data_IF_792658775506
#
_entry.id   IF_792658775506
#
_cell.length_a   1.000
_cell.length_b   1.000
_cell.length_c   1.000
_cell.angle_alpha   90.00
_cell.angle_beta   90.00
_cell.angle_gamma   90.00
#
_symmetry.space_group_name_H-M   'P 1'
#
loop_
_entity.id
_entity.type
_entity.pdbx_description
1 polymer ?
#
# COMPACT_ATOMS: atom_id res chain seq x y z
N UNK A 1 -3.29 -6.24 17.05
CA UNK A 1 -3.18 -6.76 16.02
C UNK A 1 -3.18 -8.28 15.31
N UNK A 2 -2.51 -9.41 16.39
CA UNK A 2 -2.77 -10.41 16.53
C UNK A 2 -3.63 -11.17 17.03
N UNK A 3 -4.59 -10.80 18.03
CA UNK A 3 -5.63 -10.86 18.29
C UNK A 3 -6.67 -10.52 17.32
N UNK A 4 -6.31 -9.63 16.31
CA UNK A 4 -7.48 -9.02 15.37
C UNK A 4 -7.37 -10.35 14.05
N UNK A 5 -6.26 -10.92 14.09
CA UNK A 5 -5.80 -12.09 13.25
C UNK A 5 -6.73 -13.18 13.71
N UNK A 6 -6.74 -13.60 14.95
CA UNK A 6 -7.98 -14.47 15.67
C UNK A 6 -9.26 -14.54 15.44
N UNK A 7 -9.10 -12.88 16.01
CA UNK A 7 -10.60 -12.86 15.64
C UNK A 7 -11.53 -12.78 13.94
N UNK A 8 -10.13 -12.93 13.40
CA UNK A 8 -11.04 -12.98 11.88
C UNK A 8 -11.15 -11.11 11.39
N UNK A 9 -11.05 -10.17 11.76
CA UNK A 9 -10.99 -8.98 11.57
C UNK A 9 -10.42 -8.93 10.37
N UNK A 10 -9.17 -9.36 9.63
CA UNK A 10 -9.22 -9.25 8.31
C UNK A 10 -8.60 -10.79 8.01
N UNK A 11 -8.58 -11.01 6.37
CA UNK A 11 -8.46 -12.25 5.78
C UNK A 11 -7.24 -12.97 6.04
N UNK A 12 -6.85 -13.76 6.99
CA UNK A 12 -5.39 -15.11 6.95
C UNK A 12 -5.01 -15.22 6.12
N UNK A 13 -5.60 -15.82 4.70
CA UNK A 13 -5.39 -16.21 3.68
C UNK A 13 -4.38 -14.59 2.53
N UNK A 14 -5.50 -13.62 2.81
CA UNK A 14 -4.83 -12.81 1.94
C UNK A 14 -3.45 -11.82 2.58
N UNK A 15 -3.23 -11.94 4.03
CA UNK A 15 -2.37 -11.41 5.11
C UNK A 15 -1.45 -12.78 4.51
N UNK A 16 -0.90 -14.08 4.46
CA UNK A 16 -0.28 -14.64 4.00
C UNK A 16 0.42 -14.82 2.54
N UNK A 17 -0.94 -14.31 1.63
CA UNK A 17 -0.19 -14.36 0.37
C UNK A 17 0.56 -12.49 0.10
N UNK A 18 0.62 -12.11 1.07
CA UNK A 18 1.10 -10.59 1.11
C UNK A 18 2.94 -11.18 1.56
N UNK A 19 2.88 -11.89 2.57
CA UNK A 19 4.02 -12.76 3.12
C UNK A 19 5.29 -12.93 2.22
N UNK A 20 3.96 -13.83 1.27
CA UNK A 20 4.76 -14.92 0.12
C UNK A 20 5.43 -13.99 -0.96
N UNK A 21 4.91 -12.58 -0.75
CA UNK A 21 5.54 -12.05 -1.95
C UNK A 21 6.83 -10.98 -1.40
N UNK A 22 7.54 -11.13 -0.22
CA UNK A 22 8.48 -10.32 0.46
C UNK A 22 10.19 -11.31 -0.16
N UNK A 23 10.60 -10.79 -0.56
CA UNK A 23 12.27 -11.12 -1.13
C UNK A 23 12.97 -11.77 0.47
N UNK A 24 12.73 -11.63 1.12
CA UNK A 24 13.60 -11.43 2.55
C UNK A 24 12.67 -11.84 3.89
N UNK A 25 12.61 -13.02 4.31
CA UNK A 25 11.66 -12.81 5.58
C UNK A 25 12.80 -12.89 6.89
N UNK A 26 13.10 -12.13 7.51
CA UNK A 26 14.01 -11.31 8.77
C UNK A 26 14.34 -12.72 9.67
N UNK A 27 12.52 -12.86 10.25
CA UNK A 27 12.28 -13.76 10.87
C UNK A 27 12.72 -15.06 10.78
N UNK A 28 12.76 -15.34 9.64
CA UNK A 28 13.73 -17.05 9.44
C UNK A 28 15.31 -16.95 9.50
N UNK A 29 15.65 -16.06 9.37
CA UNK A 29 17.30 -16.03 9.53
C UNK A 29 17.60 -16.09 10.98
N UNK A 30 16.61 -15.09 11.76
CA UNK A 30 16.96 -14.82 13.30
C UNK A 30 16.34 -16.01 13.91
N UNK A 31 15.85 -17.07 13.77
CA UNK A 31 15.03 -18.85 13.75
C UNK A 31 14.23 -17.65 15.17
N UNK A 32 13.62 -16.78 14.41
CA UNK A 32 12.03 -16.07 15.53
C UNK A 32 10.86 -16.71 14.13
N UNK A 33 9.96 -16.74 14.79
CA UNK A 33 8.35 -16.16 14.55
C UNK A 33 8.51 -14.82 13.76
N UNK A 34 7.40 -14.55 13.19
CA UNK A 34 7.06 -13.65 12.68
C UNK A 34 6.74 -12.39 13.79
N UNK A 35 6.15 -12.62 14.53
CA UNK A 35 4.97 -12.37 15.67
C UNK A 35 6.06 -11.55 16.74
N UNK A 36 6.88 -12.44 17.21
CA UNK A 36 8.31 -12.35 17.86
C UNK A 36 9.13 -11.27 17.19
N UNK A 37 9.27 -10.69 15.90
CA UNK A 37 9.90 -10.35 15.40
C UNK A 37 9.23 -8.64 15.02
N UNK A 38 7.89 -8.34 14.66
CA UNK A 38 7.11 -7.51 14.84
C UNK A 38 7.32 -6.83 16.43
N UNK A 39 7.63 -5.27 15.92
CA UNK A 39 7.92 -4.09 16.74
C UNK A 39 5.90 -3.14 16.69
N UNK A 40 5.46 -3.05 17.85
CA UNK A 40 4.47 -1.95 17.45
C UNK A 40 3.56 -2.65 16.32
N UNK A 41 3.11 -3.61 15.91
CA UNK A 41 2.24 -3.42 14.99
C UNK A 41 0.95 -2.97 15.47
N UNK A 42 0.98 -2.05 13.88
CA UNK A 42 -0.88 -1.42 13.66
C UNK A 42 -1.51 -2.10 12.66
N UNK A 43 -2.54 -2.30 12.88
CA UNK A 43 -3.72 -2.65 11.72
C UNK A 43 -4.75 -1.46 11.73
N UNK A 44 -4.56 -1.02 10.73
CA UNK A 44 -5.60 -0.03 10.18
C UNK A 44 -7.31 -0.88 9.33
N UNK A 45 -8.40 -0.39 9.47
CA UNK A 45 -9.25 -0.85 8.81
C UNK A 45 -9.87 0.05 7.38
N UNK A 46 -10.32 -0.27 6.57
CA UNK A 46 -10.88 1.08 5.83
C UNK A 46 -12.04 0.06 5.34
N UNK A 47 -13.43 1.04 5.22
CA UNK A 47 -14.96 -0.07 4.81
C UNK A 47 -14.97 1.14 3.76
N UNK A 48 -15.09 0.47 2.58
CA UNK A 48 -15.71 1.33 1.36
C UNK A 48 -17.20 1.18 1.50
N UNK A 49 -17.59 1.85 0.64
CA UNK A 49 -19.34 1.54 0.71
C UNK A 49 -19.77 1.28 -0.21
N UNK A 50 -19.36 0.14 -1.29
CA UNK A 50 -19.65 -0.58 -2.11
C UNK A 50 -19.34 -2.18 -1.52
N UNK A 51 -19.32 -1.89 0.00
CA UNK A 51 -18.82 -3.42 0.91
C UNK A 51 -17.55 -4.14 0.62
N UNK A 52 -16.49 -3.08 -0.07
CA UNK A 52 -15.23 -3.11 0.28
C UNK A 52 -14.38 -3.29 1.38
N UNK A 53 -13.87 -4.36 1.80
CA UNK A 53 -13.36 -3.99 2.84
C UNK A 53 -11.35 -4.16 3.07
N UNK A 54 -10.63 -3.20 3.41
CA UNK A 54 -9.26 -3.06 3.14
C UNK A 54 -8.26 -3.13 4.81
N UNK A 55 -7.30 -3.90 4.67
CA UNK A 55 -6.67 -3.58 6.01
C UNK A 55 -5.29 -3.70 5.54
N UNK A 56 -4.59 -2.42 6.05
CA UNK A 56 -3.16 -1.69 6.06
C UNK A 56 -2.80 -2.24 7.72
N UNK A 57 -1.62 -2.98 7.38
CA UNK A 57 -0.61 -3.30 8.11
C UNK A 57 0.89 -2.93 8.17
N UNK A 58 1.25 -1.97 9.19
CA UNK A 58 2.31 -2.19 9.53
C UNK A 58 3.15 -3.07 10.62
N UNK A 59 4.20 -3.94 9.95
CA UNK A 59 5.08 -5.06 10.80
C UNK A 59 6.89 -4.31 11.09
N UNK A 60 6.41 -3.21 11.82
CA UNK A 60 8.22 -2.95 11.63
C UNK A 60 8.54 -3.93 12.37
N UNK A 61 10.35 -3.79 11.92
CA UNK A 61 10.99 -4.83 12.92
C UNK A 61 11.31 -6.20 12.19
N UNK A 62 9.91 -6.50 11.16
CA UNK A 62 10.25 -7.75 10.55
C UNK A 62 10.08 -8.02 9.19
N UNK A 63 8.88 -6.76 8.58
CA UNK A 63 9.10 -6.50 7.26
C UNK A 63 9.71 -5.42 6.42
N UNK A 64 10.61 -5.85 5.64
CA UNK A 64 11.05 -4.22 4.71
C UNK A 64 10.39 -3.98 3.35
N UNK A 65 9.31 -4.02 3.22
CA UNK A 65 9.13 -4.52 1.95
C UNK A 65 7.04 -4.07 1.27
N UNK A 66 6.98 -3.83 0.43
CA UNK A 66 5.38 -3.00 -0.25
C UNK A 66 4.83 -4.36 -0.36
N UNK A 67 4.00 -4.76 -0.07
CA UNK A 67 3.19 -6.20 -0.69
C UNK A 67 1.72 -5.72 -0.50
N UNK A 68 0.70 -6.02 -1.66
CA UNK A 68 -0.18 -6.04 -1.32
C UNK A 68 -1.27 -7.72 -1.88
N UNK A 69 -2.02 -8.01 -1.19
CA UNK A 69 -3.27 -9.07 -1.81
C UNK A 69 -4.29 -8.60 -1.84
N UNK A 70 -5.64 -8.95 -3.00
CA UNK A 70 -6.55 -9.02 -2.79
C UNK A 70 -7.37 -10.40 -3.55
N UNK A 71 -8.59 -10.33 -2.93
CA UNK A 71 -9.10 -11.46 -3.08
C UNK A 71 -10.51 -10.62 -4.46
N UNK A 72 -10.87 -11.30 -5.56
CA UNK A 72 -12.42 -11.16 -6.07
C UNK A 72 -13.28 -11.61 -5.96
N UNK A 73 -14.51 -10.61 -5.99
CA UNK A 73 -15.81 -10.91 -5.37
C UNK A 73 -16.98 -11.84 -6.34
N UNK A 74 -16.35 -12.24 -7.69
CA UNK A 74 -16.60 -13.09 -8.22
C UNK A 74 -16.22 -14.51 -8.26
N UNK A 75 -15.30 -15.05 -7.54
CA UNK A 75 -13.77 -16.18 -7.57
C UNK A 75 -13.28 -16.10 -6.05
N UNK A 76 -12.97 -17.09 -5.50
CA UNK A 76 -12.07 -17.96 -4.60
C UNK A 76 -11.11 -17.50 -4.99
N UNK A 77 -10.21 -16.86 -6.32
CA UNK A 77 -9.03 -16.11 -6.37
C UNK A 77 -8.15 -15.22 -6.07
N UNK A 78 -7.12 -15.62 -5.02
CA UNK A 78 -6.65 -14.53 -4.30
C UNK A 78 -5.19 -13.77 -5.44
N UNK A 79 -5.02 -12.46 -5.53
CA UNK A 79 -3.64 -12.03 -6.31
C UNK A 79 -2.99 -11.19 -4.97
N UNK A 80 -1.85 -11.18 -5.44
CA UNK A 80 -0.91 -10.51 -4.47
C UNK A 80 0.43 -9.81 -5.37
N UNK A 81 0.80 -8.99 -4.92
CA UNK A 81 2.00 -8.51 -5.91
C UNK A 81 3.21 -7.71 -4.76
N UNK A 82 4.40 -7.43 -4.79
CA UNK A 82 5.00 -6.55 -4.48
C UNK A 82 5.38 -5.16 -4.82
N UNK A 83 5.15 -4.31 -4.43
CA UNK A 83 6.01 -3.16 -5.04
C UNK A 83 7.31 -3.09 -4.98
N UNK A 84 7.86 -2.43 -6.25
CA UNK A 84 9.37 -2.45 -6.15
C UNK A 84 9.85 -0.87 -6.23
N UNK A 85 10.07 -0.61 -5.38
CA UNK A 85 10.52 0.89 -4.92
C UNK A 85 12.46 1.00 -4.89
N UNK A 86 12.79 1.98 -5.83
CA UNK A 86 14.14 2.05 -5.96
C UNK A 86 14.58 3.38 -4.76
N UNK A 87 14.32 2.70 -3.78
CA UNK A 87 15.16 3.75 -2.91
C UNK A 87 16.62 4.23 -2.75
N UNK A 88 17.26 3.64 -3.23
CA UNK A 88 18.94 3.59 -3.86
C UNK A 88 19.01 5.11 -4.56
N UNK A 89 19.97 5.42 -4.82
CA UNK A 89 20.43 6.08 -6.13
C UNK A 89 20.56 5.72 -7.10
N UNK A 90 19.98 5.88 -8.24
CA UNK A 90 19.65 7.52 -8.58
C UNK A 90 17.84 7.79 -8.22
N UNK A 91 17.32 7.04 -7.30
CA UNK A 91 16.18 7.13 -6.65
C UNK A 91 14.91 7.26 -7.77
N UNK A 92 15.48 5.88 -8.58
CA UNK A 92 14.15 5.97 -9.43
C UNK A 92 12.72 5.66 -9.49
N UNK A 93 11.67 5.89 -8.11
CA UNK A 93 10.98 6.08 -7.69
C UNK A 93 9.96 7.67 -8.27
N UNK A 94 11.18 8.64 -7.72
CA UNK A 94 10.59 10.07 -8.21
C UNK A 94 10.56 9.70 -9.96
N UNK A 95 10.99 9.38 -10.21
CA UNK A 95 11.03 9.62 -11.70
C UNK A 95 9.85 9.55 -12.61
N UNK A 96 8.64 8.55 -11.80
CA UNK A 96 7.48 8.81 -12.50
C UNK A 96 6.73 10.30 -11.97
N UNK A 97 6.89 10.39 -10.76
CA UNK A 97 6.39 11.69 -10.05
C UNK A 97 6.94 13.08 -11.08
N UNK A 98 8.28 13.22 -11.22
CA UNK A 98 8.88 14.17 -12.11
C UNK A 98 8.56 14.17 -13.32
N UNK A 99 8.18 12.86 -14.07
CA UNK A 99 7.73 13.20 -15.72
C UNK A 99 5.73 13.70 -15.31
N UNK A 100 5.37 13.26 -14.39
CA UNK A 100 3.95 13.17 -14.43
C UNK A 100 3.91 15.05 -14.53
N UNK A 101 5.22 15.63 -13.02
CA UNK A 101 4.94 17.40 -13.01
C UNK A 101 5.50 18.16 -14.23
N UNK A 102 6.47 17.28 -15.17
CA UNK A 102 6.49 17.55 -16.44
C UNK A 102 5.66 17.69 -17.33
N UNK A 103 4.69 16.74 -17.28
CA UNK A 103 3.67 16.55 -18.36
C UNK A 103 2.51 17.58 -18.13
N UNK A 104 2.68 17.66 -16.56
CA UNK A 104 1.28 19.01 -16.26
C UNK A 104 2.04 20.18 -16.93
N UNK A 105 3.36 20.66 -16.67
CA UNK A 105 3.65 21.51 -17.02
C UNK A 105 3.81 22.27 -18.77
N UNK A 106 3.89 21.77 -19.13
CA UNK A 106 3.90 21.20 -20.11
C UNK A 106 2.64 21.56 -20.99
N UNK A 107 1.48 20.57 -20.57
CA UNK A 107 0.18 20.53 -21.23
C UNK A 107 -0.63 22.23 -20.61
N UNK A 108 -0.33 22.01 -19.41
CA UNK A 108 -1.35 23.54 -18.71
C UNK A 108 -2.72 22.23 -17.57
N UNK A 109 -2.05 21.03 -18.09
CA UNK A 109 -3.22 20.22 -17.52
C UNK A 109 -2.83 19.22 -15.98
N UNK A 110 -3.79 19.45 -15.19
CA UNK A 110 -3.17 17.97 -14.27
C UNK A 110 -3.15 16.95 -14.87
N UNK A 111 -1.99 16.32 -14.09
CA UNK A 111 -1.50 14.47 -14.55
C UNK A 111 -2.55 13.62 -14.28
N UNK A 112 -2.89 13.98 -12.63
CA UNK A 112 -3.84 13.03 -11.74
C UNK A 112 -4.92 14.03 -11.55
N UNK A 113 -6.22 13.50 -11.65
CA UNK A 113 -7.19 13.78 -10.88
C UNK A 113 -7.27 14.44 -9.03
N UNK A 114 -7.16 15.59 -9.02
CA UNK A 114 -7.16 16.19 -7.49
C UNK A 114 -7.68 15.19 -6.58
N UNK A 115 -8.60 15.04 -6.85
CA UNK A 115 -9.88 13.62 -5.88
C UNK A 115 -9.34 12.40 -5.84
N UNK A 116 -7.73 12.01 -6.61
CA UNK A 116 -6.70 10.99 -6.10
C UNK A 116 -5.87 11.19 -4.94
N UNK A 117 -5.72 12.70 -4.55
CA UNK A 117 -4.70 13.15 -4.02
C UNK A 117 -5.53 13.34 -2.74
N UNK A 118 -7.08 13.44 -2.76
CA UNK A 118 -7.65 13.71 -1.50
C UNK A 118 -8.14 13.04 -1.05
N UNK A 119 -8.37 11.28 -1.84
CA UNK A 119 -8.83 10.24 -1.06
C UNK A 119 -7.44 9.43 -0.54
N UNK A 120 -6.65 9.57 -0.86
CA UNK A 120 -5.51 8.82 -0.37
C UNK A 120 -4.88 9.54 0.80
N UNK A 121 -4.57 10.86 0.50
CA UNK A 121 -4.48 11.85 1.93
C UNK A 121 -5.35 11.99 3.16
N UNK A 122 -6.82 11.81 2.50
CA UNK A 122 -8.01 12.06 3.91
C UNK A 122 -8.02 11.01 4.31
N UNK A 123 -7.73 9.69 3.39
CA UNK A 123 -7.83 8.70 3.94
C UNK A 123 -6.93 7.92 5.36
N UNK A 124 -5.54 8.51 4.87
CA UNK A 124 -4.40 8.39 6.13
C UNK A 124 -4.78 9.31 6.88
N UNK A 125 -5.02 10.50 7.01
CA UNK A 125 -5.76 11.50 8.10
C UNK A 125 -6.44 11.08 9.13
N UNK A 126 -7.47 10.14 8.49
CA UNK A 126 -8.84 9.76 8.96
C UNK A 126 -8.15 7.97 9.93
N UNK A 127 -7.23 7.87 9.01
CA UNK A 127 -6.57 6.54 10.40
C UNK A 127 -5.97 7.05 11.03
N UNK A 128 -5.00 7.97 10.76
CA UNK A 128 -4.45 8.34 11.87
C UNK A 128 -4.89 9.29 13.31
N UNK A 129 -6.02 10.25 13.07
CA UNK A 129 -6.95 10.55 13.79
C UNK A 129 -7.87 9.25 14.86
N UNK A 130 -8.26 8.30 14.14
CA UNK A 130 -8.95 7.06 14.89
C UNK A 130 -7.87 6.70 15.68
N UNK A 131 -6.56 6.53 14.92
CA UNK A 131 -5.21 5.87 15.80
C UNK A 131 -5.45 6.61 17.12
N UNK A 132 -4.92 7.78 17.24
CA UNK A 132 -5.46 8.24 18.58
C UNK A 132 -6.56 8.37 19.07
N UNK A 133 -7.48 8.52 19.17
CA UNK A 133 -8.31 8.17 19.26
C UNK A 133 -8.91 6.60 19.56
N UNK A 134 -8.19 6.29 20.22
CA UNK A 134 -8.34 4.55 20.70
C UNK A 134 -8.91 3.76 19.55
N UNK A 135 -8.55 3.46 18.32
CA UNK A 135 -9.14 2.99 16.96
C UNK A 135 -10.47 3.17 16.54
N UNK A 136 -10.96 4.31 17.34
CA UNK A 136 -12.43 4.69 17.01
C UNK A 136 -12.94 4.74 15.42
N UNK A 137 -14.33 3.98 15.09
CA UNK A 137 -14.22 3.89 14.09
C UNK A 137 -14.61 5.25 13.51
N UNK A 138 -14.49 5.98 12.26
CA UNK A 138 -14.78 7.44 11.81
C UNK A 138 -15.77 7.26 10.98
N UNK A 139 -16.51 8.25 10.50
CA UNK A 139 -17.41 8.49 8.78
C UNK A 139 -16.55 9.39 8.50
N UNK A 140 -16.38 9.25 7.36
CA UNK A 140 -15.25 10.40 6.36
C UNK A 140 -16.62 10.71 4.98
N UNK A 141 -17.66 11.72 5.33
CA UNK A 141 -18.34 12.04 4.13
C UNK A 141 -18.12 12.90 3.27
N UNK A 142 -16.88 13.93 3.68
CA UNK A 142 -15.85 14.52 2.83
C UNK A 142 -15.42 13.61 2.08
N UNK A 143 -14.89 12.11 1.99
CA UNK A 143 -14.32 11.44 1.03
C UNK A 143 -15.12 10.46 0.14
N UNK A 144 -16.71 11.44 0.06
CA UNK A 144 -17.53 10.53 -0.97
C UNK A 144 -17.11 11.48 -2.23
N UNK A 145 -16.00 10.92 -2.94
CA UNK A 145 -15.60 11.68 -4.13
C UNK A 145 -15.43 10.66 -5.31
N UNK A 146 -15.65 10.67 -6.28
CA UNK A 146 -15.19 9.76 -7.29
C UNK A 146 -14.42 10.46 -8.56
N UNK A 147 -13.73 9.42 -8.82
CA UNK A 147 -12.71 10.00 -10.21
C UNK A 147 -12.22 8.75 -11.17
N UNK A 148 -12.48 9.36 -12.15
CA UNK A 148 -11.48 8.25 -13.40
C UNK A 148 -10.15 9.03 -13.54
N UNK A 149 -9.41 8.17 -13.88
CA UNK A 149 -7.88 8.31 -15.03
C UNK A 149 -7.68 7.68 -15.84
N UNK A 150 -7.18 8.87 -16.81
CA UNK A 150 -6.95 7.91 -18.02
C UNK A 150 -5.68 8.22 -18.14
N UNK A 151 -5.02 8.23 -17.10
CA UNK A 151 -3.13 7.64 -16.83
C UNK A 151 -2.92 6.86 -17.47
N UNK A 152 -2.39 6.40 -18.36
CA UNK A 152 -1.45 5.10 -18.91
C UNK A 152 -0.01 4.89 -18.35
N UNK A 153 -0.08 3.66 -17.70
CA UNK A 153 1.41 3.37 -17.31
C UNK A 153 1.90 2.42 -18.02
N UNK A 154 1.53 2.42 -19.27
CA UNK A 154 1.80 1.48 -20.03
C UNK A 154 3.52 1.93 -20.70
N UNK A 155 3.41 3.28 -20.71
CA UNK A 155 4.75 3.51 -21.08
C UNK A 155 5.74 3.97 -19.81
N UNK A 156 5.72 3.12 -19.28
CA UNK A 156 6.99 3.54 -18.32
C UNK A 156 8.48 3.95 -18.59
N UNK A 157 8.93 4.59 -18.16
CA UNK A 157 10.46 5.17 -18.92
C UNK A 157 11.31 3.71 -18.31
N UNK A 158 12.05 3.54 -19.76
CA UNK A 158 13.22 2.70 -19.30
C UNK A 158 14.10 2.88 -18.41
N UNK A 159 13.83 2.45 -16.89
CA UNK A 159 15.13 2.78 -15.76
C UNK A 159 16.14 1.82 -16.26
N UNK A 160 17.16 2.64 -16.60
CA UNK A 160 18.67 2.01 -17.22
C UNK A 160 18.86 1.29 -15.96
N UNK A 161 19.47 -0.24 -15.53
CA UNK A 161 19.76 -0.71 -14.57
C UNK A 161 20.85 -0.30 -14.80
N UNK A 162 21.83 0.13 -13.63
CA UNK A 162 22.95 0.30 -13.55
C UNK A 162 23.36 -0.57 -12.89
N UNK A 163 23.30 -1.79 -13.38
CA UNK A 163 23.85 -3.45 -13.18
C UNK A 163 24.93 -3.49 -14.05
N UNK A 164 25.73 -2.31 -14.27
CA UNK A 164 27.05 -2.49 -15.35
C UNK A 164 28.35 -2.26 -14.00
N UNK A 165 28.94 -3.11 -14.12
CA UNK A 165 29.92 -2.72 -12.99
C UNK A 165 30.22 -2.59 -11.20
N UNK A 166 30.29 -3.59 -10.50
CA UNK A 166 30.86 -3.81 -9.88
C UNK A 166 30.96 -5.08 -8.91
#
# INVERSE_FOLDING_TARGET
>A
MWEARAAGKFSPQLFDATLDRLLVKPWEKRKKTMEESVREPVLWMVEYRDGLRASVLTLNGAVTGWTAAWKYADDDRIESTRFQVQEERPFGHFTFLVKGFEKMMKTGRATWPVERTLLTSGTLDALLQSQVNGGTKLDTPWLDVRYTSDFNWQQQPEIESTNAAR
#
